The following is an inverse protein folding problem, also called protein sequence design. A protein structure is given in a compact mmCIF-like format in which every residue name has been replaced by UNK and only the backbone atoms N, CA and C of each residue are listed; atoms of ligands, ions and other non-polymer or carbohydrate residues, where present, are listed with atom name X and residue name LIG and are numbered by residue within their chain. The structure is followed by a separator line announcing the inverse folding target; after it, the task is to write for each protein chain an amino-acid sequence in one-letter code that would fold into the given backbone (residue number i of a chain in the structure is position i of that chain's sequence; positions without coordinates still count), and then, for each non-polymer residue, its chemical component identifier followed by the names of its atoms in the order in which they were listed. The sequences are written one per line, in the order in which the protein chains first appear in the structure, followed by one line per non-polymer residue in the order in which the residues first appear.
data_IF_615440779932
#
_entry.id   IF_615440779932
#
_cell.length_a   1.000
_cell.length_b   1.000
_cell.length_c   1.000
_cell.angle_alpha   90.00
_cell.angle_beta   90.00
_cell.angle_gamma   90.00
#
_symmetry.space_group_name_H-M   'P 1'
#
loop_
_entity.id
_entity.type
_entity.pdbx_description
1 polymer ?
#
# COMPACT_ATOMS: atom_id res chain seq x y z
N UNK A 1 18.23 -8.05 -1.14
CA UNK A 1 18.86 -6.03 -1.56
C UNK A 1 18.07 -5.69 -2.00
N UNK A 2 17.52 -4.20 -1.48
CA UNK A 2 16.75 -3.55 -1.70
C UNK A 2 17.83 -2.66 -2.82
N UNK A 3 16.87 -2.44 -3.94
CA UNK A 3 17.86 -2.10 -5.37
C UNK A 3 17.33 -0.60 -5.16
N UNK A 4 17.06 0.71 -5.25
CA UNK A 4 16.77 1.63 -5.21
C UNK A 4 16.41 1.97 -6.86
N UNK A 5 15.75 1.57 -7.80
CA UNK A 5 15.05 2.41 -8.75
C UNK A 5 14.02 3.30 -9.14
N UNK A 6 14.32 4.42 -9.16
CA UNK A 6 13.11 5.23 -9.19
C UNK A 6 13.42 6.43 -10.49
N UNK A 7 13.01 5.90 -11.50
CA UNK A 7 12.86 7.28 -12.45
C UNK A 7 11.24 7.44 -12.45
N UNK A 8 11.13 8.12 -11.79
CA UNK A 8 9.42 8.59 -12.22
C UNK A 8 9.09 10.33 -12.97
N UNK A 9 9.22 10.24 -14.02
CA UNK A 9 8.52 11.33 -15.15
C UNK A 9 7.35 11.76 -14.94
N UNK A 10 7.16 12.55 -13.86
CA UNK A 10 5.58 12.98 -13.84
C UNK A 10 5.78 13.66 -14.99
N UNK A 11 4.16 13.66 -15.95
CA UNK A 11 3.68 14.74 -16.69
C UNK A 11 3.07 15.90 -16.29
N UNK A 12 3.44 16.94 -16.79
CA UNK A 12 2.90 18.01 -16.25
C UNK A 12 1.59 18.81 -16.56
N UNK A 13 0.71 17.98 -15.68
CA UNK A 13 -0.93 19.04 -15.83
C UNK A 13 -1.59 19.32 -14.77
N UNK A 14 -1.62 20.60 -14.33
CA UNK A 14 -2.66 21.21 -13.37
C UNK A 14 -3.08 20.97 -12.53
N UNK A 15 -2.74 21.38 -11.03
CA UNK A 15 -3.67 22.08 -10.52
C UNK A 15 -2.40 22.96 -9.12
N UNK A 16 -2.58 24.20 -8.88
CA UNK A 16 -1.64 25.23 -8.29
C UNK A 16 -0.99 24.40 -6.41
N UNK A 17 -0.46 23.55 -6.84
CA UNK A 17 0.79 23.55 -5.85
C UNK A 17 2.14 23.68 -6.68
N UNK A 18 2.50 25.05 -6.55
CA UNK A 18 3.91 25.64 -6.85
C UNK A 18 4.64 24.67 -5.80
N UNK A 19 5.39 23.62 -5.54
CA UNK A 19 6.79 23.50 -4.79
C UNK A 19 6.50 23.77 -3.40
N UNK A 20 5.94 22.95 -2.71
CA UNK A 20 6.68 22.97 -1.22
C UNK A 20 8.01 22.38 -1.12
N UNK A 21 8.91 23.54 -0.64
CA UNK A 21 10.17 22.73 -0.32
C UNK A 21 10.51 22.70 1.31
N UNK A 22 11.52 21.92 1.87
CA UNK A 22 11.55 21.32 3.02
C UNK A 22 13.10 21.89 3.47
N UNK A 23 13.07 22.36 4.57
CA UNK A 23 14.39 22.48 5.06
C UNK A 23 15.11 21.48 5.53
N UNK A 24 14.86 20.17 5.43
CA UNK A 24 15.54 19.50 5.74
C UNK A 24 15.86 18.73 4.73
N UNK A 25 17.33 18.52 3.93
CA UNK A 25 17.79 18.42 2.66
C UNK A 25 17.48 16.77 2.15
N UNK A 26 17.05 16.43 1.01
CA UNK A 26 16.54 15.29 0.25
C UNK A 26 17.15 15.41 -1.02
N UNK A 27 17.20 14.31 -1.83
CA UNK A 27 17.30 13.93 -3.24
C UNK A 27 16.06 14.61 -4.10
N UNK A 28 15.87 15.67 -4.80
CA UNK A 28 15.16 16.13 -5.46
C UNK A 28 14.29 15.04 -6.29
N UNK A 29 14.80 13.44 -6.71
CA UNK A 29 13.88 12.21 -7.14
C UNK A 29 13.86 11.34 -6.26
N UNK A 30 14.03 11.68 -5.30
CA UNK A 30 13.07 10.90 -3.99
C UNK A 30 11.72 10.31 -4.08
N UNK A 31 10.97 9.47 -4.34
CA UNK A 31 9.80 9.15 -4.07
C UNK A 31 9.28 9.85 -2.38
N UNK A 32 10.09 9.94 -2.01
CA UNK A 32 9.21 10.86 -0.29
C UNK A 32 9.66 12.36 -0.18
N UNK A 33 9.07 13.17 -1.24
CA UNK A 33 8.93 14.54 -1.29
C UNK A 33 8.20 15.35 0.02
N UNK A 34 7.99 16.52 0.19
CA UNK A 34 7.05 16.69 1.42
C UNK A 34 5.71 16.63 1.36
N UNK A 35 5.63 16.16 0.08
CA UNK A 35 3.68 16.10 -0.29
C UNK A 35 3.68 14.77 -0.40
N UNK A 36 4.54 13.76 -0.12
CA UNK A 36 3.96 12.53 0.33
C UNK A 36 3.85 12.57 1.58
N UNK A 37 4.94 11.85 2.55
CA UNK A 37 4.94 12.15 3.62
C UNK A 37 3.38 11.24 3.88
N UNK A 38 4.66 9.79 3.85
CA UNK A 38 4.30 8.39 4.21
C UNK A 38 3.84 8.08 5.52
N UNK A 39 2.52 7.23 5.90
CA UNK A 39 3.31 6.39 7.53
C UNK A 39 3.76 5.42 7.59
N UNK A 40 3.91 4.77 8.20
CA UNK A 40 5.10 3.20 8.66
C UNK A 40 5.12 3.05 9.89
N UNK A 41 5.66 1.90 10.50
CA UNK A 41 6.25 1.00 12.24
C UNK A 41 7.57 1.39 11.47
N UNK A 42 8.22 1.97 12.46
CA UNK A 42 9.97 1.60 12.16
C UNK A 42 10.22 0.87 13.65
N UNK A 43 11.24 0.04 13.86
CA UNK A 43 12.19 -0.62 14.92
C UNK A 43 13.66 0.65 14.47
N UNK A 44 13.97 0.92 15.81
CA UNK A 44 15.21 2.03 15.77
C UNK A 44 16.37 1.30 16.48
N UNK A 45 16.93 0.67 16.47
CA UNK A 45 17.53 -0.14 16.92
C UNK A 45 19.31 1.00 17.42
N UNK A 46 19.67 0.73 18.37
CA UNK A 46 20.42 1.66 19.01
C UNK A 46 20.60 2.74 19.61
N UNK A 47 19.18 2.84 19.38
CA UNK A 47 18.32 4.13 20.41
C UNK A 47 17.96 3.47 22.20
N UNK A 48 18.06 4.46 22.81
CA UNK A 48 17.40 4.07 24.34
C UNK A 48 16.05 2.90 23.86
N UNK A 49 15.08 3.53 23.08
CA UNK A 49 14.13 2.66 22.89
C UNK A 49 13.70 2.00 21.44
N UNK A 50 14.10 0.76 21.38
CA UNK A 50 14.46 0.02 19.55
C UNK A 50 12.78 -0.87 19.60
N UNK A 51 11.80 -0.10 19.94
CA UNK A 51 10.75 -0.88 20.69
C UNK A 51 10.41 0.13 19.03
N UNK A 52 9.24 -0.96 18.05
CA UNK A 52 8.41 -0.17 16.94
C UNK A 52 7.43 0.48 17.44
N UNK A 53 7.63 1.81 16.59
CA UNK A 53 6.20 2.64 16.65
C UNK A 53 6.58 3.48 15.46
N UNK A 54 5.01 4.44 15.50
CA UNK A 54 5.08 4.88 14.18
C UNK A 54 5.96 5.96 13.88
N UNK A 55 6.20 6.06 12.64
CA UNK A 55 6.92 6.90 11.47
C UNK A 55 6.41 7.45 10.19
N UNK A 56 6.90 8.45 10.11
CA UNK A 56 7.10 8.90 8.71
C UNK A 56 8.39 9.01 7.78
N UNK A 57 8.47 9.81 6.27
CA UNK A 57 9.53 9.63 5.40
C UNK A 57 9.48 11.04 4.73
N UNK A 58 10.87 11.60 5.13
CA UNK A 58 10.84 12.63 4.00
C UNK A 58 12.29 12.41 3.57
N UNK A 59 12.50 12.07 1.96
CA UNK A 59 14.01 11.84 1.08
C UNK A 59 14.06 10.44 1.88
N UNK A 60 15.71 10.35 2.92
CA UNK A 60 16.16 9.25 3.21
C UNK A 60 15.86 9.93 4.72
N UNK A 61 15.19 10.03 5.34
CA UNK A 61 15.18 10.84 6.58
C UNK A 61 13.90 9.96 7.24
N UNK A 62 14.03 9.12 8.09
CA UNK A 62 12.84 8.58 8.66
C UNK A 62 12.68 9.55 9.97
N UNK A 63 11.35 9.58 10.03
CA UNK A 63 10.73 10.97 10.86
C UNK A 63 10.06 10.20 12.26
N UNK A 64 10.62 9.88 13.56
CA UNK A 64 9.43 9.23 14.55
C UNK A 64 8.68 10.42 15.62
N UNK A 65 7.49 9.48 15.13
CA UNK A 65 6.38 10.52 15.22
C UNK A 65 6.01 10.50 16.69
N UNK A 66 6.31 9.44 17.60
CA UNK A 66 6.56 9.08 18.78
C UNK A 66 6.88 10.10 19.64
N UNK A 67 8.31 10.14 19.46
CA UNK A 67 9.34 11.56 19.81
C UNK A 67 9.06 12.94 19.28
N UNK A 68 8.30 13.05 18.40
CA UNK A 68 7.61 14.28 18.07
C UNK A 68 6.19 14.83 18.88
N UNK A 69 5.63 13.30 19.30
CA UNK A 69 4.19 13.82 20.09
C UNK A 69 5.16 13.87 21.24
N UNK A 70 5.86 13.52 22.23
CA UNK A 70 6.16 13.63 23.55
C UNK A 70 6.70 15.26 23.60
N UNK A 71 7.56 15.61 22.64
CA UNK A 71 7.91 16.58 22.10
C UNK A 71 6.81 18.00 22.02
N UNK A 72 5.20 17.14 22.37
CA UNK A 72 4.37 18.24 22.08
C UNK A 72 3.36 19.18 20.72
N UNK A 73 4.18 18.18 19.89
CA UNK A 73 4.29 19.15 18.59
C UNK A 73 2.88 18.71 17.98
N UNK A 74 1.63 17.64 18.31
CA UNK A 74 0.77 17.34 17.94
C UNK A 74 -0.37 17.64 18.99
N UNK A 75 -0.14 18.66 19.90
CA UNK A 75 -1.18 19.07 20.99
C UNK A 75 -2.20 19.84 20.62
N UNK A 76 -1.47 20.34 19.21
CA UNK A 76 -2.93 21.45 18.52
C UNK A 76 -3.99 21.11 17.36
N UNK A 77 -3.49 19.32 17.49
CA UNK A 77 -4.36 18.71 16.33
C UNK A 77 -5.99 18.16 17.03
N UNK A 78 -6.86 18.96 16.95
CA UNK A 78 -8.29 18.59 17.46
C UNK A 78 -8.58 17.36 17.30
N UNK A 79 -9.68 16.92 18.48
CA UNK A 79 -9.62 15.30 18.09
C UNK A 79 -8.66 13.68 17.84
N UNK A 80 -7.37 14.46 17.97
CA UNK A 80 -6.15 12.82 18.03
C UNK A 80 -6.11 12.99 19.38
N UNK A 81 -6.77 11.59 19.90
CA UNK A 81 -6.51 11.17 21.59
C UNK A 81 -5.39 10.86 21.78
N UNK A 82 -4.90 11.70 22.87
CA UNK A 82 -3.78 11.05 23.25
C UNK A 82 -2.53 11.11 21.93
N UNK A 83 -1.94 12.08 21.19
CA UNK A 83 -1.08 11.71 20.28
C UNK A 83 0.37 10.46 20.86
N UNK A 84 0.39 10.70 21.96
CA UNK A 84 2.21 10.51 22.47
C UNK A 84 1.48 8.50 22.71
N UNK A 85 -0.06 8.22 23.44
CA UNK A 85 -0.20 6.80 22.79
C UNK A 85 -0.41 6.22 21.91
N UNK A 86 -0.79 6.92 20.66
CA UNK A 86 -1.15 6.76 19.26
C UNK A 86 -0.11 6.69 18.47
N UNK A 87 1.15 7.38 18.69
CA UNK A 87 2.31 7.11 17.87
C UNK A 87 3.65 6.13 18.34
N UNK A 88 3.02 6.25 19.72
CA UNK A 88 4.08 5.38 20.83
C UNK A 88 3.62 3.46 20.13
N UNK A 89 2.87 3.40 19.62
CA UNK A 89 2.36 2.16 19.14
C UNK A 89 3.05 1.46 18.26
N UNK A 90 2.78 0.48 18.67
CA UNK A 90 3.91 -0.70 17.37
C UNK A 90 2.82 -0.87 15.92
N UNK A 91 1.85 -0.60 15.57
CA UNK A 91 0.71 -0.19 14.95
C UNK A 91 0.22 0.68 14.59
N UNK A 92 0.36 1.21 13.16
CA UNK A 92 -1.30 2.40 12.50
C UNK A 92 -2.45 2.23 12.82
N UNK A 93 -2.88 0.90 13.37
CA UNK A 93 -4.47 0.82 13.91
C UNK A 93 -4.89 2.10 14.36
N UNK A 94 -4.37 2.02 15.65
CA UNK A 94 -4.89 3.38 16.75
C UNK A 94 -4.94 4.81 15.65
N UNK A 95 -3.99 5.05 15.44
CA UNK A 95 -3.89 6.33 14.07
C UNK A 95 -4.95 6.17 13.37
N UNK A 96 -4.76 5.35 12.36
CA UNK A 96 -5.87 5.15 10.75
C UNK A 96 -7.96 4.98 12.23
N UNK A 97 -8.09 4.40 12.85
CA UNK A 97 -9.23 4.58 13.27
C UNK A 97 -10.10 6.12 13.92
N UNK A 98 -9.41 7.08 13.55
CA UNK A 98 -9.56 8.32 13.70
C UNK A 98 -10.32 8.89 12.25
N UNK A 99 -11.31 9.44 12.31
CA UNK A 99 -11.82 10.19 10.68
C UNK A 99 -10.46 11.15 9.56
N UNK A 100 -11.48 10.87 8.58
CA UNK A 100 -10.21 11.09 7.72
C UNK A 100 -9.69 12.38 7.96
N UNK A 101 -10.25 13.70 8.24
CA UNK A 101 -9.69 15.00 8.59
C UNK A 101 -8.55 15.14 9.72
N UNK A 102 -8.49 14.19 11.01
CA UNK A 102 -7.82 13.92 11.81
C UNK A 102 -5.92 13.36 10.88
N UNK A 103 -6.72 12.56 9.37
CA UNK A 103 -5.37 12.34 9.81
C UNK A 103 -4.78 13.29 8.01
N UNK A 104 -5.67 14.13 8.04
CA UNK A 104 -5.13 14.94 7.34
C UNK A 104 -4.56 16.29 7.86
N UNK A 105 -5.16 16.30 9.25
CA UNK A 105 -4.36 17.43 9.99
C UNK A 105 -2.96 16.96 10.60
N UNK A 106 -3.07 15.33 10.88
CA UNK A 106 -1.44 14.96 11.29
C UNK A 106 -0.35 15.03 10.31
N UNK A 107 -0.95 15.02 8.58
CA UNK A 107 -0.17 15.31 7.73
C UNK A 107 0.20 16.49 7.79
N UNK A 108 -1.06 17.62 7.32
CA UNK A 108 -0.78 18.89 7.32
C UNK A 108 0.47 19.30 8.33
N UNK A 109 0.10 18.98 9.44
CA UNK A 109 1.14 19.58 11.11
C UNK A 109 2.33 18.79 10.97
N UNK A 110 3.12 17.66 10.05
CA UNK A 110 4.15 17.31 9.96
C UNK A 110 4.75 18.32 8.65
N UNK A 111 3.88 18.72 7.63
CA UNK A 111 3.90 19.37 6.82
C UNK A 111 4.75 20.70 7.34
N UNK A 112 3.93 21.22 7.92
CA UNK A 112 4.29 22.35 8.92
C UNK A 112 5.68 22.46 9.39
N UNK A 113 5.84 21.61 10.18
CA UNK A 113 6.99 21.52 10.44
C UNK A 113 8.40 21.25 9.75
N UNK A 114 8.24 20.68 8.69
CA UNK A 114 9.07 20.50 8.07
C UNK A 114 9.31 21.28 6.70
N UNK A 115 8.27 22.03 6.09
CA UNK A 115 8.37 22.90 5.23
C UNK A 115 9.57 24.35 5.53
N UNK A 116 9.97 24.63 4.36
CA UNK A 116 11.06 25.61 4.60
C UNK A 116 10.36 26.84 4.63
N UNK A 117 10.78 27.62 5.51
CA UNK A 117 11.05 29.39 5.73
C UNK A 117 10.32 29.99 4.15
N UNK A 118 11.28 29.85 3.08
CA UNK A 118 11.38 30.23 2.16
C UNK A 118 10.41 29.31 1.17
N UNK A 119 9.54 28.62 1.48
CA UNK A 119 9.00 27.87 0.33
C UNK A 119 7.82 28.84 -0.49
N UNK A 120 7.31 28.55 -1.62
CA UNK A 120 6.42 29.31 -2.11
C UNK A 120 5.40 28.75 -2.03
N UNK A 121 4.11 29.21 -0.60
CA UNK A 121 3.18 29.26 -0.21
C UNK A 121 2.79 29.59 1.12
N UNK A 122 1.13 30.42 1.09
CA UNK A 122 0.63 30.57 2.28
C UNK A 122 0.59 29.43 3.70
N UNK A 123 1.30 28.68 3.89
CA UNK A 123 1.48 27.66 4.85
C UNK A 123 2.47 28.37 5.59
N UNK A 124 1.96 28.85 7.22
CA UNK A 124 2.62 28.95 7.78
C UNK A 124 3.62 28.20 8.71
N UNK A 125 5.17 27.77 8.13
CA UNK A 125 5.97 26.94 9.01
C UNK A 125 6.01 27.14 10.27
N UNK A 126 6.00 26.01 11.32
CA UNK A 126 6.19 25.71 12.82
C UNK A 126 7.92 25.80 12.80
N UNK A 127 8.67 26.99 13.29
CA UNK A 127 10.35 26.66 13.91
C UNK A 127 10.45 25.65 14.64
N UNK A 128 9.57 25.18 15.48
CA UNK A 128 9.45 24.58 17.00
C UNK A 128 10.55 23.02 16.52
N UNK A 129 10.11 22.18 15.71
CA UNK A 129 11.37 21.23 15.06
C UNK A 129 12.49 21.97 15.17
N UNK A 130 12.44 22.93 13.82
CA UNK A 130 13.90 22.56 13.00
C UNK A 130 15.02 23.71 13.62
N UNK A 131 14.68 24.76 14.62
CA UNK A 131 15.08 25.33 15.71
C UNK A 131 15.56 24.48 17.32
N UNK A 132 15.22 22.96 17.08
CA UNK A 132 15.59 22.11 18.37
C UNK A 132 16.54 21.31 17.66
N UNK A 133 18.07 21.42 17.90
CA UNK A 133 18.57 20.30 17.31
C UNK A 133 18.72 18.85 18.55
N UNK A 134 18.74 19.23 19.69
CA UNK A 134 18.26 18.01 20.27
C UNK A 134 17.70 17.14 19.99
N UNK A 135 16.19 17.34 19.64
CA UNK A 135 14.60 17.01 19.47
C UNK A 135 15.50 16.55 18.05
N UNK A 136 16.03 17.18 17.08
CA UNK A 136 15.96 16.49 15.54
C UNK A 136 16.98 14.80 16.08
N UNK A 137 17.75 15.53 16.82
CA UNK A 137 19.25 14.01 16.79
C UNK A 137 18.55 12.84 17.50
N UNK A 138 17.15 13.18 18.13
CA UNK A 138 16.55 11.56 18.53
C UNK A 138 15.25 11.63 17.65
N UNK A 139 14.71 12.48 16.93
CA UNK A 139 13.61 12.32 15.89
C UNK A 139 13.84 11.88 14.73
N UNK A 140 15.04 11.99 14.29
CA UNK A 140 15.55 11.91 12.50
C UNK A 140 16.68 10.48 12.61
N UNK A 141 16.41 9.68 11.79
CA UNK A 141 17.13 8.67 11.51
C UNK A 141 17.40 8.47 10.19
N UNK A 142 18.37 8.53 9.75
CA UNK A 142 18.64 8.02 8.59
C UNK A 142 18.24 6.36 8.20
N UNK A 143 17.70 6.61 6.83
CA UNK A 143 17.14 4.97 6.52
C UNK A 143 17.83 4.18 6.34
N UNK A 144 19.88 4.64 5.86
CA UNK A 144 20.35 3.95 5.96
C UNK A 144 21.69 4.26 6.51
N UNK A 145 21.91 3.00 7.04
CA UNK A 145 23.20 3.32 8.15
C UNK A 145 24.10 1.87 7.67
N UNK A 146 25.59 2.49 7.95
CA UNK A 146 26.39 0.98 6.99
C UNK A 146 26.81 0.05 8.18
N UNK A 147 26.09 0.37 9.56
CA UNK A 147 26.30 -0.89 10.40
C UNK A 147 24.63 -1.34 10.72
N UNK A 148 24.55 -2.04 10.15
CA UNK A 148 23.54 -2.81 10.53
C UNK A 148 22.68 -3.13 11.62
N UNK A 149 23.20 -2.93 12.96
CA UNK A 149 22.63 -2.65 14.21
C UNK A 149 22.31 -2.13 14.98
N UNK A 150 22.09 -0.54 13.74
CA UNK A 150 21.43 0.72 14.07
C UNK A 150 20.67 1.00 12.94
N UNK A 151 20.91 0.09 11.64
CA UNK A 151 19.72 0.97 10.70
C UNK A 151 17.99 0.56 11.78
N UNK A 152 17.21 1.40 10.94
CA UNK A 152 15.60 1.82 10.64
C UNK A 152 15.59 0.40 10.20
N UNK A 153 14.62 -0.49 10.35
CA UNK A 153 14.14 -1.38 10.32
C UNK A 153 12.42 -1.40 10.24
N UNK A 154 11.74 -1.48 9.31
CA UNK A 154 10.74 -1.65 8.56
C UNK A 154 9.51 -2.33 9.18
N UNK A 155 8.95 -2.44 9.68
CA UNK A 155 7.83 -3.44 10.61
C UNK A 155 6.94 -3.44 9.47
N UNK A 156 5.91 -4.42 9.42
CA UNK A 156 4.08 -4.14 9.01
C UNK A 156 3.65 -2.88 9.77
N UNK A 157 3.01 -2.28 8.51
CA UNK A 157 2.34 -0.96 9.07
C UNK A 157 1.54 -0.75 10.30
N UNK A 158 0.18 -1.99 10.21
CA UNK A 158 -0.77 -2.45 10.89
C UNK A 158 -0.77 -4.08 11.55
N UNK A 159 -1.39 -4.26 12.31
CA UNK A 159 -1.89 -5.87 12.79
C UNK A 159 -3.39 -5.71 11.90
N UNK A 160 -3.10 -6.54 10.59
CA UNK A 160 -3.97 -6.87 9.85
C UNK A 160 -4.64 -8.33 10.10
N UNK A 161 -6.10 -7.88 10.68
CA UNK A 161 -6.55 -8.67 11.20
C UNK A 161 -7.08 -9.53 10.04
N UNK A 162 -8.09 -8.61 8.84
CA UNK A 162 -8.62 -9.54 7.82
C UNK A 162 -7.92 -9.27 6.81
N UNK A 163 -7.84 -9.46 5.19
CA UNK A 163 -7.42 -9.00 4.24
C UNK A 163 -8.27 -9.77 3.48
N UNK A 164 -8.89 -8.80 2.42
CA UNK A 164 -9.65 -9.23 0.99
C UNK A 164 -9.04 -8.94 0.01
N UNK A 165 -8.97 -10.55 -0.37
CA UNK A 165 -8.46 -9.91 -2.38
C UNK A 165 -9.54 -9.85 -3.30
N UNK A 166 -9.32 -8.92 -4.38
CA UNK A 166 -10.37 -8.46 -5.54
C UNK A 166 -9.80 -8.74 -6.34
N UNK A 167 -10.43 -9.26 -7.39
CA UNK A 167 -10.22 -9.60 -8.69
C UNK A 167 -10.40 -9.02 -9.86
N UNK A 168 -9.76 -7.60 -9.84
CA UNK A 168 -10.58 -5.86 -10.30
C UNK A 168 -10.48 -5.59 -11.68
N UNK A 169 -9.03 -6.59 -11.95
CA UNK A 169 -8.63 -5.85 -13.07
C UNK A 169 -9.41 -6.49 -14.60
N UNK A 170 -10.35 -5.87 -15.82
CA UNK A 170 -10.79 -6.71 -16.56
C UNK A 170 -9.97 -7.75 -17.94
N UNK A 171 -8.57 -7.50 -17.83
CA UNK A 171 -7.59 -7.51 -18.80
C UNK A 171 -7.09 -8.67 -17.94
N UNK A 172 -7.19 -8.75 -16.82
CA UNK A 172 -5.99 -10.37 -16.03
C UNK A 172 -7.69 -10.96 -15.38
N UNK A 173 -8.65 -10.38 -15.37
CA UNK A 173 -9.89 -11.39 -15.49
C UNK A 173 -10.04 -12.34 -16.95
N UNK A 174 -10.26 -11.53 -17.93
CA UNK A 174 -10.32 -11.77 -19.00
C UNK A 174 -8.92 -13.14 -19.63
N UNK A 175 -7.55 -12.55 -19.47
CA UNK A 175 -6.21 -13.25 -19.71
C UNK A 175 -6.20 -14.77 -19.21
N UNK A 176 -6.74 -14.48 -17.77
CA UNK A 176 -6.91 -16.12 -16.80
C UNK A 176 -8.27 -16.84 -17.39
N UNK A 177 -9.43 -15.94 -17.61
CA UNK A 177 -10.52 -16.71 -18.34
C UNK A 177 -10.11 -17.44 -19.36
N UNK A 178 -9.24 -16.86 -20.36
CA UNK A 178 -8.45 -17.31 -21.85
C UNK A 178 -8.07 -18.68 -21.73
N UNK A 179 -7.29 -18.65 -20.32
CA UNK A 179 -5.95 -19.49 -20.38
C UNK A 179 -6.96 -20.88 -19.94
N UNK A 180 -7.88 -20.78 -18.90
CA UNK A 180 -8.53 -21.80 -18.34
C UNK A 180 -10.13 -21.99 -19.00
N UNK A 181 -10.63 -21.43 -19.64
CA UNK A 181 -12.17 -21.34 -20.41
C UNK A 181 -11.22 -20.96 -22.36
N UNK A 182 -13.11 -21.16 -22.84
CA UNK A 182 -13.18 -20.49 -24.45
C UNK A 182 -12.95 -19.44 -23.78
N UNK A 183 -11.88 -18.75 -24.94
CA UNK A 183 -12.12 -17.28 -24.96
C UNK A 183 -13.07 -16.18 -25.28
N UNK A 184 -14.39 -17.05 -25.86
CA UNK A 184 -15.88 -16.04 -25.74
C UNK A 184 -16.32 -16.12 -24.61
N UNK A 185 -15.93 -16.60 -23.61
CA UNK A 185 -16.32 -16.98 -22.35
C UNK A 185 -15.87 -16.87 -20.92
N UNK A 186 -14.38 -15.79 -21.60
CA UNK A 186 -13.58 -15.32 -20.13
C UNK A 186 -13.93 -15.18 -19.42
N UNK A 187 -15.20 -14.16 -19.04
CA UNK A 187 -15.35 -13.86 -18.23
C UNK A 187 -16.68 -14.10 -17.45
N UNK A 188 -16.62 -14.43 -16.10
CA UNK A 188 -18.00 -14.64 -15.71
C UNK A 188 -18.96 -13.68 -15.56
N UNK A 189 -20.04 -14.19 -15.79
CA UNK A 189 -21.47 -13.12 -16.14
C UNK A 189 -21.21 -12.88 -14.48
N UNK A 190 -21.13 -12.71 -13.39
CA UNK A 190 -21.26 -11.88 -12.21
C UNK A 190 -19.81 -10.82 -12.38
N UNK A 191 -18.94 -11.03 -13.02
CA UNK A 191 -18.05 -10.15 -13.17
C UNK A 191 -17.72 -8.65 -13.53
N UNK A 192 -18.80 -8.32 -14.30
CA UNK A 192 -19.33 -7.20 -14.56
C UNK A 192 -20.24 -6.43 -13.46
N UNK A 193 -21.05 -6.98 -13.01
CA UNK A 193 -21.75 -6.78 -11.75
C UNK A 193 -21.47 -6.55 -10.40
N UNK A 194 -20.35 -7.03 -10.04
CA UNK A 194 -20.20 -7.06 -8.67
C UNK A 194 -18.79 -7.37 -9.18
N UNK A 195 -17.30 -6.67 -7.54
CA UNK A 195 -16.30 -6.41 -7.37
C UNK A 195 -16.29 -7.74 -7.12
N UNK A 196 -15.84 -8.55 -7.81
CA UNK A 196 -15.68 -10.30 -7.21
C UNK A 196 -14.38 -10.23 -6.39
N UNK A 197 -14.28 -11.09 -4.95
CA UNK A 197 -13.32 -11.47 -4.17
C UNK A 197 -13.34 -12.31 -3.42
N UNK A 198 -12.62 -12.58 -2.66
CA UNK A 198 -12.26 -13.91 -1.97
C UNK A 198 -11.43 -13.52 -0.49
N UNK A 199 -11.62 -13.86 0.57
CA UNK A 199 -10.80 -13.83 1.96
C UNK A 199 -9.34 -14.54 1.62
N UNK A 200 -8.08 -13.66 1.71
CA UNK A 200 -7.04 -14.10 1.67
C UNK A 200 -6.11 -14.24 3.26
N UNK A 201 -5.30 -14.32 3.50
CA UNK A 201 -4.40 -15.06 4.68
C UNK A 201 -3.75 -14.10 5.55
N UNK A 202 -4.18 -13.31 6.70
CA UNK A 202 -3.53 -12.22 6.94
C UNK A 202 -2.79 -12.74 8.29
N UNK A 203 -2.71 -14.25 8.21
CA UNK A 203 -1.16 -14.36 8.95
C UNK A 203 -0.15 -14.78 7.76
N UNK A 204 0.23 -14.56 6.67
CA UNK A 204 0.84 -14.74 5.82
C UNK A 204 1.58 -13.96 4.91
N UNK A 205 1.08 -12.54 5.45
CA UNK A 205 1.22 -11.14 4.81
C UNK A 205 2.79 -10.71 5.70
N UNK A 206 3.67 -10.64 4.80
CA UNK A 206 5.10 -9.93 5.02
C UNK A 206 5.27 -8.47 4.74
N UNK A 207 5.88 -7.79 5.62
CA UNK A 207 6.94 -6.44 5.18
C UNK A 207 7.83 -6.99 3.75
N UNK A 208 7.58 -5.82 2.54
CA UNK A 208 8.63 -6.45 2.23
C UNK A 208 10.14 -6.35 2.49
N UNK A 209 11.02 -7.31 1.79
CA UNK A 209 12.79 -7.49 2.01
C UNK A 209 12.31 -9.29 2.78
N UNK A 210 10.97 -9.93 3.07
CA UNK A 210 11.18 -11.11 3.59
C UNK A 210 11.33 -11.62 2.57
N UNK A 211 11.60 -12.74 2.93
CA UNK A 211 12.43 -14.35 1.87
C UNK A 211 11.48 -15.41 1.81
N UNK A 212 10.64 -15.53 0.74
CA UNK A 212 9.90 -16.12 0.11
C UNK A 212 9.93 -17.24 0.23
N UNK A 213 9.75 -18.49 0.52
CA UNK A 213 10.32 -19.91 0.41
C UNK A 213 9.02 -20.25 -0.49
N UNK A 214 9.91 -21.00 -1.29
CA UNK A 214 8.61 -21.64 -2.87
C UNK A 214 8.19 -22.64 -2.20
N UNK A 215 6.55 -22.96 -2.00
CA UNK A 215 5.65 -24.09 -1.41
C UNK A 215 5.85 -25.65 -2.23
N UNK A 216 5.65 -26.11 -1.18
CA UNK A 216 5.02 -27.32 -1.73
C UNK A 216 3.45 -28.00 -1.68
N UNK A 217 3.08 -28.91 -3.02
CA UNK A 217 1.61 -28.96 -2.54
C UNK A 217 1.74 -30.24 -3.79
N UNK A 218 -0.10 -30.30 -3.42
CA UNK A 218 -0.56 -31.38 -4.93
C UNK A 218 -0.50 -30.52 -5.82
N UNK A 219 0.24 -31.51 -6.98
CA UNK A 219 0.02 -31.35 -8.51
C UNK A 219 -0.36 -32.58 -9.21
N UNK A 220 -1.41 -31.97 -9.93
CA UNK A 220 -1.72 -32.71 -10.70
C UNK A 220 -1.19 -33.36 -11.32
N UNK A 221 -1.48 -35.02 -11.68
CA UNK A 221 -0.78 -35.87 -12.35
C UNK A 221 -0.48 -35.60 -14.09
N UNK A 222 -2.28 -35.39 -14.75
CA UNK A 222 -2.31 -35.31 -15.58
C UNK A 222 -2.52 -33.69 -15.58
N UNK A 223 -2.03 -33.03 -16.38
CA UNK A 223 -1.90 -31.41 -16.82
C UNK A 223 -3.70 -31.01 -16.97
N UNK A 224 -4.24 -31.52 -17.88
CA UNK A 224 -5.45 -31.44 -18.23
C UNK A 224 -6.61 -32.34 -17.87
N UNK A 225 -6.43 -33.78 -16.65
CA UNK A 225 -7.75 -34.28 -16.29
C UNK A 225 -6.83 -34.39 -14.69
N UNK A 226 -8.12 -33.53 -14.14
CA UNK A 226 -7.67 -33.60 -12.17
C UNK A 226 -8.41 -34.99 -12.30
N UNK A 227 -9.06 -35.89 -12.65
CA UNK A 227 -9.22 -37.17 -11.70
C UNK A 227 -8.21 -38.28 -12.29
N UNK A 228 -7.28 -38.19 -12.77
CA UNK A 228 -6.07 -38.79 -12.27
C UNK A 228 -5.39 -38.67 -11.51
N UNK A 229 -5.61 -37.97 -10.51
CA UNK A 229 -5.20 -37.47 -8.91
C UNK A 229 -3.98 -36.55 -9.02
N UNK A 230 -3.25 -36.85 -7.65
CA UNK A 230 -1.98 -35.35 -7.54
C UNK A 230 -0.81 -36.23 -6.70
N UNK A 231 0.14 -35.76 -7.18
CA UNK A 231 1.36 -36.34 -6.48
C UNK A 231 1.46 -34.53 -5.71
N UNK A 232 2.73 -34.99 -4.26
CA UNK A 232 3.02 -33.85 -3.56
C UNK A 232 4.72 -33.53 -4.00
N UNK A 233 4.47 -32.17 -4.11
CA UNK A 233 6.05 -31.80 -4.31
C UNK A 233 6.18 -29.92 -4.36
N UNK A 234 7.44 -29.60 -4.88
CA UNK A 234 7.76 -28.22 -4.96
C UNK A 234 6.49 -27.75 -6.02
N UNK A 235 5.87 -26.61 -6.08
CA UNK A 235 5.43 -25.52 -7.14
C UNK A 235 6.57 -25.56 -8.01
N UNK A 236 6.08 -25.49 -9.39
CA UNK A 236 6.97 -25.61 -10.64
C UNK A 236 6.11 -24.48 -11.52
N UNK A 237 5.22 -23.75 -11.00
CA UNK A 237 4.54 -23.00 -11.30
C UNK A 237 4.91 -21.85 -10.50
N UNK A 238 5.38 -21.06 -9.61
CA UNK A 238 5.59 -19.84 -9.03
C UNK A 238 5.39 -19.04 -9.98
N UNK A 239 4.35 -17.82 -8.94
CA UNK A 239 3.93 -16.73 -10.03
C UNK A 239 3.98 -15.50 -9.20
N UNK A 240 4.17 -14.35 -9.53
CA UNK A 240 3.90 -12.93 -8.69
C UNK A 240 2.41 -12.61 -9.09
N UNK A 241 1.51 -11.35 -8.61
CA UNK A 241 0.83 -10.56 -9.03
C UNK A 241 0.82 -9.27 -8.74
N UNK A 242 0.86 -8.20 -9.15
CA UNK A 242 0.96 -6.93 -9.17
C UNK A 242 -0.27 -6.51 -8.83
N UNK A 243 0.13 -6.27 -7.74
CA UNK A 243 -1.19 -5.77 -6.70
C UNK A 243 -1.06 -4.07 -6.01
N UNK A 244 -2.05 -3.68 -5.47
CA UNK A 244 -2.57 -2.19 -5.07
C UNK A 244 -3.04 -3.20 -3.95
N UNK A 245 -2.52 -2.54 -2.53
CA UNK A 245 -3.42 -2.87 -1.79
C UNK A 245 -4.02 -1.23 -0.57
N UNK A 246 -4.97 -1.12 -0.36
CA UNK A 246 -5.47 -0.45 0.96
C UNK A 246 -5.98 -0.33 2.12
N UNK A 247 -5.40 0.27 3.29
CA UNK A 247 -6.01 -0.01 4.29
C UNK A 247 -7.25 0.95 4.62
N UNK A 248 -8.02 0.30 5.57
CA UNK A 248 -9.51 0.84 5.58
C UNK A 248 -9.11 1.55 7.22
N UNK A 249 -9.37 2.38 7.42
CA UNK A 249 -9.76 4.00 8.31
C UNK A 249 -10.89 3.63 8.83
N UNK A 250 -10.88 4.81 9.46
CA UNK A 250 -12.51 5.35 10.48
C UNK A 250 -12.55 4.01 11.53
N UNK A 251 -13.71 4.53 12.19
CA UNK A 251 -14.27 3.33 13.18
C UNK A 251 -15.01 2.61 13.01
N UNK A 252 -14.96 1.59 12.95
CA UNK A 252 -15.47 0.02 12.30
C UNK A 252 -17.17 0.10 12.05
N UNK A 253 -17.65 -0.19 11.16
CA UNK A 253 -18.84 -0.13 10.74
C UNK A 253 -19.68 -1.23 11.61
N UNK A 254 -20.44 -0.92 12.58
CA UNK A 254 -21.17 -1.89 13.58
C UNK A 254 -21.71 -2.82 12.64
N UNK A 255 -22.00 -4.15 13.25
CA UNK A 255 -22.17 -5.44 12.18
C UNK A 255 -23.78 -5.19 12.12
N UNK A 256 -24.00 -5.12 10.79
CA UNK A 256 -25.12 -5.50 9.80
C UNK A 256 -25.34 -3.89 9.07
N UNK A 257 -24.25 -2.97 9.37
CA UNK A 257 -24.43 -1.49 9.20
C UNK A 257 -23.73 -1.80 7.43
N UNK A 258 -23.80 -1.05 7.04
CA UNK A 258 -23.67 -0.54 5.56
C UNK A 258 -22.44 0.50 5.26
N UNK A 259 -21.67 0.55 4.41
CA UNK A 259 -21.37 1.66 4.32
C UNK A 259 -21.55 2.30 2.61
N UNK A 260 -21.35 3.38 2.58
CA UNK A 260 -22.25 3.66 1.62
C UNK A 260 -21.45 4.20 0.78
N UNK A 261 -21.67 4.73 -0.98
CA UNK A 261 -20.75 5.01 -1.20
C UNK A 261 -20.27 6.17 -1.78
N UNK A 262 -21.26 6.85 -1.10
CA UNK A 262 -20.82 8.55 -0.80
C UNK A 262 -19.38 8.40 0.38
N UNK A 263 -20.15 7.51 1.41
CA UNK A 263 -18.87 7.41 2.56
C UNK A 263 -17.04 6.54 2.46
N UNK A 264 -17.71 5.90 1.17
CA UNK A 264 -16.16 4.72 0.67
C UNK A 264 -14.65 5.62 0.63
N UNK A 265 -14.87 7.42 0.20
CA UNK A 265 -13.75 7.45 0.66
C UNK A 265 -13.50 8.12 1.93
N UNK A 266 -14.10 7.93 2.65
CA UNK A 266 -13.54 8.85 3.95
C UNK A 266 -13.31 7.34 4.43
N UNK A 267 -13.15 5.92 4.21
CA UNK A 267 -12.60 4.97 4.50
C UNK A 267 -11.52 4.76 4.28
N UNK A 268 -11.17 4.68 2.85
CA UNK A 268 -9.99 4.79 2.34
C UNK A 268 -8.64 5.42 3.00
N UNK A 269 -7.52 4.94 4.06
CA UNK A 269 -6.67 5.50 4.61
C UNK A 269 -5.85 5.84 3.52
N UNK A 270 -5.06 4.66 2.81
CA UNK A 270 -4.18 5.31 2.15
C UNK A 270 -3.52 3.80 1.17
N UNK A 271 -2.85 3.67 0.76
CA UNK A 271 -2.31 2.59 -0.95
C UNK A 271 -1.13 2.03 -0.18
N UNK A 272 -0.76 0.92 -0.27
CA UNK A 272 0.85 0.31 -0.23
C UNK A 272 0.62 -0.93 -1.81
N UNK A 273 2.03 -0.83 -2.60
CA UNK A 273 1.97 -1.95 -3.18
C UNK A 273 2.30 -3.31 -2.20
N UNK A 274 1.65 -4.31 -3.33
CA UNK A 274 1.55 -5.74 -3.12
C UNK A 274 2.10 -6.59 -3.91
N UNK A 275 2.38 -7.70 -3.74
CA UNK A 275 2.61 -8.83 -4.40
C UNK A 275 1.74 -10.11 -3.75
N UNK A 276 0.99 -10.67 -4.34
CA UNK A 276 0.23 -11.74 -3.71
C UNK A 276 1.07 -12.86 -4.46
N UNK A 277 1.90 -13.66 -3.75
CA UNK A 277 2.50 -14.75 -4.16
C UNK A 277 1.94 -15.91 -4.56
N UNK A 278 1.99 -16.82 -5.96
CA UNK A 278 0.94 -17.81 -6.19
C UNK A 278 1.72 -18.90 -6.89
N UNK A 279 1.16 -19.89 -6.70
CA UNK A 279 1.73 -21.05 -6.38
C UNK A 279 0.66 -21.50 -7.97
N UNK A 280 0.87 -21.28 -9.44
CA UNK A 280 -0.33 -21.84 -10.34
C UNK A 280 -0.68 -23.22 -10.31
N UNK A 281 -0.02 -23.90 -10.03
CA UNK A 281 -0.21 -25.82 -10.27
C UNK A 281 -0.40 -26.27 -9.03
N UNK A 282 -0.54 -25.42 -8.49
CA UNK A 282 -1.08 -25.94 -6.76
C UNK A 282 -2.65 -25.00 -6.93
N UNK A 283 -2.80 -23.66 -7.23
CA UNK A 283 -4.17 -23.54 -7.40
C UNK A 283 -5.26 -24.07 -7.89
N UNK A 284 -4.88 -24.48 -9.44
CA UNK A 284 -5.36 -25.67 -10.41
C UNK A 284 -6.12 -26.30 -9.82
N UNK A 285 -5.26 -26.93 -8.98
CA UNK A 285 -5.58 -28.48 -8.46
C UNK A 285 -6.99 -27.92 -7.15
N UNK A 286 -7.02 -27.51 -6.67
CA UNK A 286 -7.29 -26.99 -5.18
C UNK A 286 -8.76 -25.64 -5.27
N UNK A 287 -8.44 -24.96 -6.62
CA UNK A 287 -9.44 -23.47 -6.20
C UNK A 287 -10.78 -24.49 -6.67
N UNK A 288 -11.33 -25.04 -7.02
CA UNK A 288 -12.50 -25.63 -7.49
C UNK A 288 -13.31 -26.50 -6.42
N UNK A 289 -14.44 -26.37 -5.78
CA UNK A 289 -15.17 -25.16 -5.86
C UNK A 289 -15.10 -23.78 -5.23
N UNK A 290 -14.09 -24.23 -4.04
CA UNK A 290 -13.88 -22.92 -3.42
C UNK A 290 -13.29 -22.21 -2.61
N UNK A 291 -12.22 -21.58 -4.10
CA UNK A 291 -11.21 -20.38 -4.47
C UNK A 291 -9.84 -20.74 -4.19
N UNK A 292 -9.35 -20.24 -4.55
CA UNK A 292 -7.55 -20.21 -4.04
C UNK A 292 -7.25 -20.22 -2.72
N UNK A 293 -6.77 -21.22 -2.09
CA UNK A 293 -6.44 -21.29 -0.80
C UNK A 293 -4.89 -21.74 -0.62
N UNK A 294 -4.29 -23.16 -0.55
CA UNK A 294 -2.61 -23.16 0.13
C UNK A 294 -1.71 -22.73 -1.52
N UNK A 295 -2.60 -22.42 -2.59
CA UNK A 295 -1.39 -21.75 -3.48
C UNK A 295 -1.17 -20.24 -3.27
N UNK A 296 -1.72 -19.84 -2.11
CA UNK A 296 -1.60 -17.91 -1.99
C UNK A 296 -1.31 -17.88 -0.55
N UNK A 297 -2.22 -18.57 0.29
CA UNK A 297 -1.58 -18.43 1.64
C UNK A 297 -0.19 -18.58 2.35
N UNK A 298 0.95 -18.82 1.51
CA UNK A 298 2.17 -19.14 2.34
C UNK A 298 2.73 -17.80 1.98
N UNK A 299 2.36 -16.91 0.80
CA UNK A 299 3.29 -15.70 1.49
C UNK A 299 2.70 -14.64 0.45
N UNK A 300 1.99 -13.43 1.29
CA UNK A 300 1.62 -12.25 0.57
C UNK A 300 2.82 -11.02 1.05
N UNK A 301 3.43 -10.04 0.11
CA UNK A 301 4.21 -9.01 0.74
C UNK A 301 3.71 -8.05 0.28
N UNK A 302 3.76 -7.04 1.02
CA UNK A 302 3.08 -5.22 1.15
C UNK A 302 4.30 -4.53 1.61
N UNK A 303 4.47 -2.90 0.44
CA UNK A 303 5.23 -2.41 0.58
C UNK A 303 5.36 -1.71 2.21
N UNK A 304 5.75 -1.47 3.27
CA UNK A 304 5.82 -0.81 4.84
C UNK A 304 5.52 0.30 4.78
N UNK A 305 5.49 1.68 3.62
CA UNK A 305 5.20 3.34 3.68
C UNK A 305 3.47 2.90 3.16
N UNK A 306 2.78 3.39 3.83
CA UNK A 306 1.20 3.68 3.74
C UNK A 306 0.75 5.46 2.79
N UNK A 307 0.90 5.31 1.51
CA UNK A 307 0.58 6.60 1.25
C UNK A 307 -0.46 6.92 1.05
N UNK A 308 -0.87 8.00 1.83
CA UNK A 308 -2.35 8.51 2.50
C UNK A 308 -3.04 8.77 0.77
N UNK A 309 -4.61 8.94 1.00
CA UNK A 309 -5.75 9.57 0.14
C UNK A 309 -5.03 11.09 -0.70
N UNK A 310 -4.72 11.69 0.49
CA UNK A 310 -4.50 12.94 0.46
C UNK A 310 -3.52 13.24 0.07
N UNK A 311 -2.30 12.48 -0.10
CA UNK A 311 -0.85 12.51 -0.61
C UNK A 311 -1.40 12.57 -2.18
N UNK A 312 -2.17 11.62 -2.65
CA UNK A 312 -2.42 11.02 -4.11
C UNK A 312 -3.62 12.02 -4.44
N UNK A 313 -4.07 12.66 -3.90
CA UNK A 313 -5.32 13.68 -4.30
C UNK A 313 -5.03 14.36 -5.76
N UNK A 314 -3.75 14.93 -5.58
CA UNK A 314 -3.03 15.59 -6.56
C UNK A 314 -2.69 14.78 -8.48
N UNK A 315 -2.93 13.20 -8.02
CA UNK A 315 -2.76 12.38 -8.91
C UNK A 315 -4.12 11.43 -9.52
N UNK A 316 -5.46 11.73 -8.87
CA UNK A 316 -6.41 11.62 -9.04
C UNK A 316 -6.97 11.88 -10.84
N UNK A 317 -7.50 10.99 -10.95
CA UNK A 317 -7.61 10.87 -12.38
C UNK A 317 -8.88 10.22 -12.71
N UNK A 318 -9.70 9.99 -13.89
CA UNK A 318 -11.00 8.66 -14.60
C UNK A 318 -9.69 7.64 -14.82
N UNK A 319 -10.86 6.26 -14.39
CA UNK A 319 -10.26 5.25 -14.58
C UNK A 319 -10.17 4.77 -16.17
N UNK A 320 -9.38 4.36 -16.85
CA UNK A 320 -9.12 3.79 -17.96
C UNK A 320 -10.84 3.48 -19.17
N UNK A 321 -11.59 3.21 -18.43
CA UNK A 321 -12.97 2.20 -18.76
C UNK A 321 -13.54 3.60 -18.55
N UNK A 322 -13.64 4.99 -18.55
CA UNK A 322 -14.81 5.69 -18.36
C UNK A 322 -15.80 5.63 -18.03
N UNK A 323 -16.52 4.56 -18.41
CA UNK A 323 -17.96 3.79 -18.03
C UNK A 323 -17.77 2.60 -18.14
N UNK A 324 -18.42 1.68 -16.62
CA UNK A 324 -18.73 0.27 -16.87
C UNK A 324 -20.24 0.29 -17.46
N UNK A 325 -19.67 -0.98 -18.48
CA UNK A 325 -20.54 -1.76 -19.29
C UNK A 325 -20.81 -3.17 -18.82
N UNK A 326 -22.12 -3.56 -18.32
CA UNK A 326 -23.07 -3.01 -17.76
C UNK A 326 -23.72 -1.88 -16.81
N UNK A 327 -24.03 -0.59 -16.85
CA UNK A 327 -24.17 0.13 -15.76
C UNK A 327 -24.07 -0.94 -14.44
N UNK A 328 -23.43 -0.73 -12.98
CA UNK A 328 -23.29 -1.23 -11.83
C UNK A 328 -25.06 -0.54 -11.18
N UNK A 329 -25.03 -2.06 -10.52
CA UNK A 329 -26.55 -1.47 -9.71
C UNK A 329 -26.53 -0.30 -8.38
N UNK A 330 -27.21 0.73 -7.81
CA UNK A 330 -27.40 2.15 -7.85
C UNK A 330 -25.90 2.27 -6.51
N UNK A 331 -26.03 0.96 -5.84
CA UNK A 331 -25.14 0.67 -4.98
C UNK A 331 -23.71 0.95 -4.46
N UNK A 332 -23.65 0.62 -5.91
CA UNK A 332 -21.67 0.62 -6.58
C UNK A 332 -21.35 1.51 -7.53
N UNK A 333 -22.73 2.15 -7.79
CA UNK A 333 -21.95 3.54 -8.74
C UNK A 333 -21.52 4.68 -7.82
N UNK A 334 -20.00 5.06 -8.73
CA UNK A 334 -19.23 6.17 -8.08
C UNK A 334 -19.65 6.77 -8.91
N UNK A 335 -20.21 8.22 -8.73
CA UNK A 335 -20.64 9.56 -9.40
C UNK A 335 -19.54 10.24 -10.48
N UNK A 336 -17.85 9.72 -9.51
CA UNK A 336 -16.96 10.69 -9.78
C UNK A 336 -16.06 9.12 -10.57
N UNK A 337 -16.49 7.87 -10.68
CA UNK A 337 -15.96 6.75 -11.16
C UNK A 337 -14.30 7.10 -11.30
N UNK A 338 -13.48 7.01 -10.52
CA UNK A 338 -12.11 7.94 -10.66
C UNK A 338 -10.75 6.51 -10.24
N UNK A 339 -9.98 7.27 -10.55
CA UNK A 339 -8.26 6.20 -9.60
C UNK A 339 -8.06 7.19 -9.23
N UNK A 340 -6.41 6.54 -9.58
CA UNK A 340 -5.30 7.70 -9.37
C UNK A 340 -3.98 6.93 -10.19
N UNK A 341 -3.93 7.42 -10.93
CA UNK A 341 -2.55 7.83 -11.65
C UNK A 341 -1.47 7.31 -11.27
N UNK A 342 -1.00 6.07 -11.06
CA UNK A 342 0.04 5.73 -10.29
C UNK A 342 0.32 4.23 -11.08
N UNK A 343 1.58 5.20 -11.84
CA UNK A 343 2.62 3.94 -12.75
C UNK A 343 3.02 2.70 -11.86
N UNK A 344 2.54 1.71 -12.46
CA UNK A 344 3.24 0.56 -11.41
C UNK A 344 4.52 -0.44 -12.56
N UNK A 345 5.57 -1.17 -11.49
CA UNK A 345 6.07 -1.44 -12.74
C UNK A 345 7.03 -2.80 -11.59
N UNK A 346 7.06 -4.05 -12.64
CA UNK A 346 7.60 -4.92 -12.06
C UNK A 346 9.10 -4.94 -12.88
N UNK A 347 10.56 -5.93 -11.63
CA UNK A 347 11.39 -6.16 -12.47
C UNK A 347 11.82 -7.35 -11.27
N UNK A 348 12.34 -8.70 -12.46
CA UNK A 348 13.16 -9.40 -11.87
C UNK A 348 14.57 -9.87 -11.65
N UNK A 349 15.09 -9.92 -10.60
CA UNK A 349 16.71 -10.12 -10.73
C UNK A 349 16.76 -11.60 -10.56
N UNK A 350 17.51 -12.65 -10.92
CA UNK A 350 17.88 -13.86 -10.81
C UNK A 350 19.35 -13.66 -10.29
N UNK A 351 19.69 -14.67 -9.88
CA UNK A 351 20.87 -14.88 -8.53
C UNK A 351 21.99 -14.23 -9.54
N UNK A 352 22.30 -14.60 -10.73
CA UNK A 352 23.55 -13.77 -11.36
C UNK A 352 23.48 -12.73 -12.34
N UNK A 353 22.19 -12.21 -12.24
CA UNK A 353 22.19 -11.22 -12.84
C UNK A 353 23.06 -9.77 -11.76
N UNK A 354 23.10 -8.77 -12.45
CA UNK A 354 23.99 -7.51 -11.87
C UNK A 354 23.09 -6.81 -11.61
N UNK A 355 22.02 -6.76 -12.47
CA UNK A 355 20.55 -5.86 -12.80
C UNK A 355 19.34 -6.42 -12.64
N UNK A 356 18.37 -5.93 -11.91
CA UNK A 356 17.28 -6.05 -12.20
C UNK A 356 16.50 -5.89 -13.80
N UNK A 357 16.01 -6.56 -14.66
CA UNK A 357 14.78 -6.42 -15.48
C UNK A 357 13.77 -6.05 -15.41
N UNK A 358 12.94 -4.82 -16.07
CA UNK A 358 11.52 -5.13 -15.80
C UNK A 358 10.87 -5.54 -17.12
N UNK A 359 9.96 -6.38 -16.67
CA UNK A 359 8.94 -7.58 -17.04
C UNK A 359 7.56 -7.14 -17.09
N UNK A 360 6.91 -5.90 -16.44
CA UNK A 360 5.83 -5.72 -16.31
C UNK A 360 5.30 -3.79 -16.15
N UNK A 361 4.79 -3.35 -16.85
CA UNK A 361 4.33 -1.96 -16.39
C UNK A 361 2.98 -1.86 -16.71
N UNK A 362 2.49 -1.07 -15.63
CA UNK A 362 0.85 -1.20 -15.76
C UNK A 362 0.77 0.35 -14.60
N UNK A 363 -0.63 0.22 -14.56
CA UNK A 363 -1.22 1.86 -14.12
C UNK A 363 -2.20 1.08 -13.06
N UNK A 364 -2.86 1.52 -11.94
CA UNK A 364 -3.38 2.10 -10.98
C UNK A 364 -4.67 2.21 -11.97
N UNK A 365 -5.20 3.30 -12.63
CA UNK A 365 -6.12 3.76 -13.07
C UNK A 365 -7.06 2.64 -14.33
N UNK A 366 -5.93 1.14 -14.58
CA UNK A 366 -6.34 0.13 -15.60
C UNK A 366 -7.48 -0.45 -14.61
N UNK A 367 -7.43 -0.32 -13.33
CA UNK A 367 -8.74 -1.08 -12.49
C UNK A 367 -10.47 -0.78 -13.68
N UNK A 368 -11.20 -1.65 -13.41
CA UNK A 368 -12.34 -1.76 -13.71
C UNK A 368 -13.33 -1.32 -12.76
N UNK A 369 -13.59 -1.88 -11.40
CA UNK A 369 -13.74 -1.50 -10.36
C UNK A 369 -12.73 -1.43 -9.20
N UNK A 370 -13.18 0.38 -9.12
CA UNK A 370 -12.54 1.27 -7.94
C UNK A 370 -12.32 0.62 -6.72
N UNK A 371 -11.64 0.85 -5.27
CA UNK A 371 -11.63 1.02 -4.35
C UNK A 371 -12.48 1.26 -3.53
N UNK A 372 -13.50 2.46 -3.90
CA UNK A 372 -14.57 2.86 -3.67
C UNK A 372 -15.60 1.62 -3.97
N UNK A 373 -15.99 0.93 -4.70
CA UNK A 373 -16.75 -0.39 -4.79
C UNK A 373 -16.36 -1.24 -4.24
N UNK A 374 -14.85 -1.44 -3.98
CA UNK A 374 -14.70 -3.07 -3.17
C UNK A 374 -14.95 -2.19 -1.96
#
# INVERSE_FOLDING_TARGET
KIYNMSKMNVSETGSDLKCLTSWVEMDESSDFSIDNIPFGVCSFPGTTNARPRCCTRLGDTVIDLSTLSEAGLFDVIDHLDSPTYTFSRDTLNNFMTHPKQVWADVRMRIIELLVSPTSCNALTPDARLRTNLPLQKTAFHDVSSENENIQVQMNLPASIQDYTDFYSSREHATNVGTMFRDPANALNPNWTRLPVGYHGRSSSIFVSGHEVTRPCGQLQINPTDASEGSNYGPSRLLDFELEVAFFVGGKPNPHGERLTMERSSERIFGFVLMNDWSARDIQKFEYVPLGPFGSKNFATTISPWIITTMALEKYKCATSYEIQEPIPLEYLQDKDYSSYDIELEIAIMGENMKEPVKVSKSNLRNLYWNAKQQ
#
